data_IF_133980052791
#
_entry.id   IF_133980052791
#
_cell.length_a   1.000
_cell.length_b   1.000
_cell.length_c   1.000
_cell.angle_alpha   90.00
_cell.angle_beta   90.00
_cell.angle_gamma   90.00
#
_symmetry.space_group_name_H-M   'P 1'
#
loop_
_entity.id
_entity.type
_entity.pdbx_description
1 polymer ?
#
# COMPACT_ATOMS: atom_id res chain seq x y z
N UNK A 1 25.98 -6.77 46.18
CA UNK A 1 24.83 -5.36 45.93
C UNK A 1 24.48 -4.04 44.78
N UNK A 2 25.59 -3.54 44.82
CA UNK A 2 25.43 -2.58 43.55
C UNK A 2 24.58 -2.36 42.39
N UNK A 3 25.52 -3.92 41.78
CA UNK A 3 25.28 -4.62 40.51
C UNK A 3 23.55 -4.75 40.46
N UNK A 4 23.00 -5.61 41.88
CA UNK A 4 21.68 -6.25 41.62
C UNK A 4 20.93 -4.93 41.69
N UNK A 5 21.22 -3.85 42.63
CA UNK A 5 20.79 -2.29 42.61
C UNK A 5 20.11 -1.43 41.58
N UNK A 6 21.31 -1.62 40.38
CA UNK A 6 21.47 -0.84 38.78
C UNK A 6 20.57 -2.35 38.18
N UNK A 7 20.31 -2.94 38.32
CA UNK A 7 19.66 -3.94 37.54
C UNK A 7 18.14 -3.71 37.95
N UNK A 8 17.78 -3.33 39.35
CA UNK A 8 16.77 -3.55 39.69
C UNK A 8 15.96 -1.82 39.20
N UNK A 9 17.16 -0.98 39.43
CA UNK A 9 16.86 -0.09 38.47
C UNK A 9 16.83 0.20 37.40
N UNK A 10 17.11 -0.36 36.84
CA UNK A 10 16.79 -0.70 34.86
C UNK A 10 15.92 -1.25 34.89
N UNK A 11 15.67 -2.21 35.18
CA UNK A 11 14.19 -2.96 35.54
C UNK A 11 13.05 -2.10 35.55
N UNK A 12 12.92 -1.27 36.60
CA UNK A 12 11.95 -0.24 36.70
C UNK A 12 11.54 0.69 35.58
N UNK A 13 12.62 1.29 34.56
CA UNK A 13 12.52 1.82 33.54
C UNK A 13 12.39 0.87 32.36
N UNK A 14 12.26 -0.14 32.16
CA UNK A 14 11.69 -0.96 30.57
C UNK A 14 10.55 -0.48 30.40
N UNK A 15 9.18 -0.22 31.23
CA UNK A 15 8.25 -0.25 30.33
C UNK A 15 8.50 1.07 29.69
N UNK A 16 8.81 2.67 30.13
CA UNK A 16 9.33 3.65 29.11
C UNK A 16 10.22 3.51 27.76
N UNK A 17 11.24 2.26 28.08
CA UNK A 17 11.71 1.86 27.46
C UNK A 17 10.97 1.40 25.67
N UNK A 18 10.38 0.37 26.30
CA UNK A 18 9.52 -0.18 25.71
C UNK A 18 8.85 0.44 24.47
N UNK A 19 7.31 1.32 25.25
CA UNK A 19 6.76 2.22 24.58
C UNK A 19 7.70 3.55 23.57
N UNK A 20 8.84 3.75 23.81
CA UNK A 20 9.54 4.86 23.54
C UNK A 20 10.00 4.13 22.06
N UNK A 21 10.41 2.98 21.83
CA UNK A 21 10.85 1.99 20.78
C UNK A 21 9.57 1.45 19.94
N UNK A 22 8.42 1.07 20.62
CA UNK A 22 7.31 1.42 19.87
C UNK A 22 6.76 2.50 19.31
N UNK A 23 6.96 3.62 20.21
CA UNK A 23 6.57 4.74 18.78
C UNK A 23 7.42 4.80 17.45
N UNK A 24 8.64 4.44 17.92
CA UNK A 24 9.52 4.54 16.87
C UNK A 24 9.84 3.86 15.40
N UNK A 25 8.38 2.49 15.78
CA UNK A 25 8.49 1.76 14.67
C UNK A 25 6.84 2.12 14.35
N UNK A 26 6.29 3.57 14.68
CA UNK A 26 5.20 3.96 14.57
C UNK A 26 5.64 4.88 12.78
N UNK A 27 4.81 5.04 11.58
CA UNK A 27 4.75 5.97 10.50
C UNK A 27 3.77 7.31 11.68
N UNK A 28 4.37 8.25 11.46
CA UNK A 28 3.97 9.34 11.82
C UNK A 28 3.37 10.13 10.74
N UNK A 29 2.29 11.18 11.66
CA UNK A 29 1.96 12.12 10.45
C UNK A 29 2.10 13.34 10.40
N UNK A 30 2.67 13.95 8.95
CA UNK A 30 3.28 15.32 8.90
C UNK A 30 2.40 15.80 9.04
N UNK A 31 2.87 16.48 10.28
CA UNK A 31 1.75 17.66 11.62
C UNK A 31 2.25 19.68 10.27
N UNK A 32 3.33 19.13 9.12
CA UNK A 32 3.60 20.70 8.54
C UNK A 32 2.33 20.80 7.26
N UNK A 33 2.30 19.58 7.01
CA UNK A 33 1.07 19.15 5.80
C UNK A 33 0.02 18.91 5.71
N UNK A 34 -0.55 18.26 7.31
CA UNK A 34 -2.05 17.83 8.02
C UNK A 34 -2.44 18.86 8.28
N UNK A 35 -3.51 18.98 8.25
CA UNK A 35 -3.90 20.11 9.07
C UNK A 35 -5.36 19.98 9.63
N UNK A 36 -5.66 19.68 11.10
CA UNK A 36 -7.24 18.93 11.24
C UNK A 36 -8.17 20.28 12.32
N UNK A 37 -9.11 20.75 11.80
CA UNK A 37 -9.95 21.51 12.28
C UNK A 37 -10.99 20.78 12.98
N UNK A 38 -10.78 19.79 14.26
CA UNK A 38 -11.66 18.81 14.47
C UNK A 38 -12.19 19.76 15.99
N UNK A 39 -13.61 20.16 15.94
CA UNK A 39 -14.03 21.11 17.17
C UNK A 39 -14.38 20.13 18.39
N UNK A 40 -14.15 18.26 18.44
CA UNK A 40 -13.94 18.04 19.59
C UNK A 40 -13.07 17.05 19.41
N UNK A 41 -12.67 16.85 21.03
CA UNK A 41 -11.34 15.51 20.97
C UNK A 41 -11.92 14.44 21.00
N UNK A 42 -11.23 13.70 19.68
CA UNK A 42 -11.36 12.05 19.50
C UNK A 42 -11.57 11.47 20.91
N UNK A 43 -10.74 11.85 21.59
CA UNK A 43 -10.55 10.83 22.97
C UNK A 43 -11.76 10.47 24.07
N UNK A 44 -11.87 12.29 24.26
CA UNK A 44 -13.67 11.89 25.34
C UNK A 44 -14.87 13.03 24.53
N UNK A 45 -14.59 13.31 23.53
CA UNK A 45 -15.39 14.20 22.95
C UNK A 45 -15.92 15.52 23.51
N UNK A 46 -14.78 16.03 24.36
CA UNK A 46 -15.26 17.02 25.09
C UNK A 46 -14.51 18.50 24.15
N UNK A 47 -15.75 19.61 24.07
CA UNK A 47 -15.34 20.50 22.75
C UNK A 47 -13.87 21.10 22.90
N UNK A 48 -13.74 21.34 21.82
CA UNK A 48 -12.06 21.86 21.57
C UNK A 48 -12.39 23.56 21.25
N UNK A 49 -13.27 24.31 20.99
CA UNK A 49 -13.74 25.46 20.62
C UNK A 49 -13.42 26.08 21.33
N UNK A 50 -12.71 27.67 21.39
CA UNK A 50 -12.70 28.47 21.82
C UNK A 50 -13.87 28.77 22.80
N UNK A 51 -14.11 28.71 24.31
CA UNK A 51 -15.00 29.43 24.53
C UNK A 51 -14.76 30.70 24.43
N UNK A 52 -15.61 31.28 23.44
CA UNK A 52 -16.17 32.95 23.42
C UNK A 52 -16.94 33.38 24.67
N UNK A 53 -16.15 33.58 25.61
CA UNK A 53 -16.90 34.07 26.76
C UNK A 53 -17.38 35.06 26.37
N UNK A 54 -18.85 35.01 26.53
CA UNK A 54 -19.82 36.45 26.65
C UNK A 54 -19.37 37.30 27.81
N UNK A 55 -19.52 38.89 27.63
CA UNK A 55 -19.14 39.79 28.50
C UNK A 55 -19.68 38.95 29.86
N UNK A 56 -20.80 38.74 29.82
CA UNK A 56 -21.53 38.50 30.71
C UNK A 56 -20.87 37.11 31.72
N UNK A 57 -20.57 35.99 31.43
CA UNK A 57 -19.75 35.17 31.71
C UNK A 57 -18.25 35.55 32.11
N UNK A 58 -17.85 36.33 31.67
CA UNK A 58 -16.38 37.01 31.97
C UNK A 58 -16.56 37.76 33.15
N UNK A 59 -17.34 38.68 33.79
CA UNK A 59 -18.22 39.67 34.30
C UNK A 59 -18.53 38.19 36.07
N UNK A 60 -19.04 37.28 35.51
CA UNK A 60 -19.06 36.00 36.80
C UNK A 60 -18.08 35.42 37.35
N UNK A 61 -17.12 34.95 36.25
CA UNK A 61 -15.86 34.43 36.49
C UNK A 61 -15.25 35.51 37.68
N UNK A 62 -15.10 36.73 37.54
CA UNK A 62 -14.03 37.51 38.30
C UNK A 62 -15.27 37.61 39.71
N UNK A 63 -16.65 37.82 39.87
CA UNK A 63 -16.88 37.74 41.29
C UNK A 63 -17.18 36.55 41.59
N UNK A 64 -16.94 35.10 41.15
CA UNK A 64 -16.74 34.37 41.87
C UNK A 64 -14.97 33.49 42.08
N UNK A 65 -14.56 33.85 42.09
CA UNK A 65 -12.68 33.78 42.81
C UNK A 65 -12.33 32.37 41.64
N UNK A 66 -13.20 31.50 41.24
CA UNK A 66 -13.03 30.13 40.92
C UNK A 66 -12.14 29.95 39.45
N UNK A 67 -10.98 30.79 39.24
CA UNK A 67 -9.94 31.03 38.17
C UNK A 67 -9.26 29.70 38.22
N UNK A 68 -10.11 28.73 37.82
CA UNK A 68 -9.07 27.40 37.12
C UNK A 68 -8.88 27.95 35.81
N UNK A 69 -7.39 28.16 36.02
CA UNK A 69 -7.61 28.56 34.21
C UNK A 69 -8.25 27.72 33.62
N UNK A 70 -9.09 27.90 32.79
CA UNK A 70 -9.24 27.05 31.47
C UNK A 70 -8.38 26.53 30.86
N UNK A 71 -8.12 25.53 31.01
CA UNK A 71 -6.53 25.11 29.98
C UNK A 71 -6.58 24.68 28.99
N UNK A 72 -6.89 25.85 28.09
CA UNK A 72 -6.34 25.87 26.62
C UNK A 72 -4.99 25.35 26.02
N UNK A 73 -4.61 23.67 27.04
CA UNK A 73 -3.73 23.36 26.28
C UNK A 73 -4.02 22.03 25.52
N UNK A 74 -4.37 22.64 24.68
CA UNK A 74 -4.51 21.47 23.45
C UNK A 74 -3.61 21.59 22.48
N UNK A 75 -2.96 20.24 22.40
CA UNK A 75 -1.94 19.52 21.63
C UNK A 75 -2.57 19.10 20.22
N UNK A 76 -1.70 18.78 19.27
CA UNK A 76 -1.35 18.10 18.04
C UNK A 76 -0.86 16.77 18.32
N UNK A 77 -1.47 15.53 18.27
CA UNK A 77 -1.11 14.41 18.50
C UNK A 77 -0.09 14.15 17.35
N UNK A 78 1.06 13.67 17.25
CA UNK A 78 2.06 13.19 16.77
C UNK A 78 1.86 12.08 15.76
N UNK A 79 0.63 11.27 16.39
CA UNK A 79 0.61 10.06 15.30
C UNK A 79 -0.76 10.29 14.45
N UNK A 80 -1.68 10.67 15.21
CA UNK A 80 -2.77 10.99 14.47
C UNK A 80 -2.73 12.09 13.83
N UNK A 81 -2.54 12.96 14.38
CA UNK A 81 -3.06 14.49 13.64
C UNK A 81 -3.61 15.33 14.51
N UNK A 82 -4.74 14.98 15.47
CA UNK A 82 -5.89 15.37 15.93
C UNK A 82 -5.75 16.03 17.01
N UNK A 83 -6.11 17.70 16.91
CA UNK A 83 -6.43 17.86 18.46
C UNK A 83 -6.93 17.63 19.17
N UNK A 84 -5.87 17.59 20.56
CA UNK A 84 -6.74 16.66 21.78
C UNK A 84 -6.79 17.94 23.04
N UNK A 85 -7.44 17.66 23.91
CA UNK A 85 -7.64 18.30 25.32
C UNK A 85 -6.48 17.93 26.23
N UNK A 86 -6.29 18.93 26.94
CA UNK A 86 -5.32 19.12 28.20
C UNK A 86 -5.09 17.60 28.90
N UNK A 87 -6.14 16.85 29.23
CA UNK A 87 -6.73 15.65 30.18
C UNK A 87 -6.22 14.30 29.16
N UNK A 88 -6.20 14.32 27.40
CA UNK A 88 -6.23 13.54 26.25
C UNK A 88 -5.07 13.84 26.02
N UNK A 89 -3.81 13.96 26.43
CA UNK A 89 -2.63 13.85 25.62
C UNK A 89 -1.79 13.45 26.84
N UNK A 90 -0.49 13.06 26.61
CA UNK A 90 0.90 13.23 27.61
C UNK A 90 2.13 13.11 26.49
N UNK A 91 3.29 14.04 27.12
CA UNK A 91 4.55 13.98 26.50
C UNK A 91 4.83 12.80 26.45
N UNK A 92 5.82 11.91 25.42
CA UNK A 92 5.88 10.42 25.47
C UNK A 92 7.17 11.01 24.63
N UNK A 93 8.54 9.75 24.34
CA UNK A 93 9.42 9.84 24.05
C UNK A 93 9.79 8.45 22.71
N UNK A 94 10.25 9.38 21.91
CA UNK A 94 10.21 8.22 20.48
C UNK A 94 11.36 7.92 20.60
N UNK A 95 12.37 6.82 19.62
CA UNK A 95 13.51 6.37 19.30
C UNK A 95 12.94 6.81 17.69
N UNK A 96 14.35 7.60 17.36
CA UNK A 96 14.25 7.87 15.74
C UNK A 96 15.07 6.75 15.42
N UNK A 97 15.09 6.62 13.75
CA UNK A 97 15.86 5.65 12.96
C UNK A 97 17.49 5.95 13.49
N UNK A 98 17.87 6.84 13.62
CA UNK A 98 19.68 7.52 13.75
C UNK A 98 19.70 7.20 15.53
N UNK A 99 18.67 6.62 16.13
CA UNK A 99 18.31 6.08 17.52
C UNK A 99 18.54 7.27 18.79
N UNK A 100 18.05 8.68 17.86
CA UNK A 100 18.08 9.69 18.41
C UNK A 100 16.62 9.81 19.34
N UNK A 101 16.44 10.04 20.52
CA UNK A 101 15.35 10.06 21.22
C UNK A 101 14.60 11.54 21.29
N UNK A 102 13.63 11.92 20.97
CA UNK A 102 12.66 12.61 20.43
C UNK A 102 11.31 12.81 21.48
N UNK A 103 11.47 14.10 21.70
CA UNK A 103 9.86 14.18 22.63
C UNK A 103 9.05 14.77 21.69
N UNK A 104 7.61 13.45 22.27
CA UNK A 104 6.26 13.52 21.30
C UNK A 104 5.09 13.73 22.30
N UNK A 105 4.51 14.48 21.67
CA UNK A 105 3.11 14.92 22.02
C UNK A 105 1.65 13.35 21.39
N UNK A 106 1.12 12.46 22.23
CA UNK A 106 1.04 11.64 22.28
C UNK A 106 -0.44 11.69 22.66
N UNK A 107 -1.61 11.15 22.35
CA UNK A 107 -3.34 11.21 22.77
C UNK A 107 -3.35 9.68 23.39
N UNK A 108 -3.92 10.00 24.54
CA UNK A 108 -4.74 8.61 25.30
C UNK A 108 -4.95 7.34 23.96
N UNK A 109 -5.88 7.93 23.00
CA UNK A 109 -6.15 6.74 22.23
C UNK A 109 -4.85 6.01 21.25
N UNK A 110 -4.41 6.96 21.02
CA UNK A 110 -2.92 6.26 19.81
C UNK A 110 -2.30 5.41 20.49
N UNK A 111 -1.75 6.16 22.18
CA UNK A 111 -0.69 5.18 23.10
C UNK A 111 -1.38 4.32 23.37
N UNK A 112 -2.89 3.65 23.39
CA UNK A 112 -3.72 2.61 23.53
C UNK A 112 -3.51 1.82 22.36
N UNK A 113 -3.52 2.49 21.43
CA UNK A 113 -3.54 0.91 19.95
C UNK A 113 -1.57 0.59 19.67
N UNK A 114 -0.62 2.06 19.87
CA UNK A 114 0.61 1.24 20.15
C UNK A 114 0.60 0.47 20.91
N UNK A 115 -0.06 0.34 22.17
CA UNK A 115 -0.04 -0.75 23.15
C UNK A 115 -0.05 -2.18 22.71
N UNK A 116 -1.31 -2.19 21.76
CA UNK A 116 -1.83 -3.29 21.20
C UNK A 116 -1.59 -4.45 20.19
N UNK A 117 -0.51 -3.37 19.68
CA UNK A 117 0.49 -3.84 18.22
C UNK A 117 1.06 -4.95 18.64
N UNK A 118 1.79 -6.12 17.70
CA UNK A 118 2.74 -6.77 18.20
C UNK A 118 4.24 -6.79 18.07
N UNK A 119 4.97 -6.94 18.46
CA UNK A 119 6.24 -6.55 18.07
C UNK A 119 7.45 -6.83 18.61
N UNK A 120 7.06 -8.60 18.65
CA UNK A 120 8.18 -9.47 19.30
C UNK A 120 9.02 -9.90 17.59
N UNK A 121 8.91 -9.36 16.54
CA UNK A 121 10.02 -9.60 15.15
C UNK A 121 10.15 -8.29 15.06
N UNK A 122 9.50 -7.14 15.41
CA UNK A 122 10.36 -5.46 15.04
C UNK A 122 11.71 -5.80 15.85
N UNK A 123 11.89 -6.57 16.97
CA UNK A 123 13.20 -6.13 17.96
C UNK A 123 13.76 -7.75 17.83
N UNK A 124 13.14 -8.54 17.03
CA UNK A 124 13.96 -9.93 17.45
C UNK A 124 15.48 -9.68 16.57
N UNK A 125 15.86 -10.93 16.42
CA UNK A 125 17.46 -11.10 16.12
C UNK A 125 18.73 -10.53 16.65
N UNK A 126 19.92 -10.29 15.65
CA UNK A 126 20.92 -9.90 15.93
C UNK A 126 20.80 -7.89 16.22
N UNK A 127 21.89 -7.47 16.92
CA UNK A 127 21.97 -5.96 16.47
C UNK A 127 21.97 -5.49 15.07
N UNK A 128 23.04 -6.17 14.16
CA UNK A 128 22.90 -6.12 13.08
C UNK A 128 21.52 -6.42 12.11
N UNK A 129 20.80 -7.71 12.63
CA UNK A 129 19.46 -7.64 11.94
C UNK A 129 18.52 -6.80 12.28
N UNK A 130 18.20 -6.31 13.15
CA UNK A 130 17.80 -4.97 14.50
C UNK A 130 18.13 -3.91 13.22
N UNK A 131 19.29 -3.93 13.06
CA UNK A 131 19.81 -2.21 12.62
C UNK A 131 19.03 -2.31 10.43
N UNK A 132 18.78 -3.59 10.16
CA UNK A 132 18.11 -3.74 8.84
C UNK A 132 16.96 -3.13 8.99
N UNK A 133 15.94 -3.39 9.76
CA UNK A 133 14.28 -3.27 10.21
C UNK A 133 14.30 -1.76 10.97
N UNK A 134 15.72 -0.93 11.19
CA UNK A 134 15.55 0.59 11.74
C UNK A 134 15.16 0.99 10.56
N UNK A 135 14.11 1.53 10.36
CA UNK A 135 13.85 2.77 9.07
C UNK A 135 12.28 2.65 8.76
N UNK A 136 11.32 3.57 8.60
CA UNK A 136 10.76 3.37 7.23
C UNK A 136 11.49 2.73 6.43
N UNK A 137 10.51 1.89 5.75
CA UNK A 137 10.74 0.82 4.50
C UNK A 137 10.94 1.16 3.88
N UNK A 138 12.15 0.87 3.04
CA UNK A 138 13.13 2.10 1.96
C UNK A 138 13.45 0.76 0.55
N UNK A 139 14.25 1.92 -0.57
CA UNK A 139 14.88 0.84 -1.69
C UNK A 139 16.38 0.74 -1.46
N UNK A 140 17.28 -0.25 -2.08
CA UNK A 140 18.51 0.20 -1.56
C UNK A 140 18.75 -0.75 -2.77
N UNK A 141 20.30 -0.24 -2.90
CA UNK A 141 21.33 -1.03 -4.14
C UNK A 141 20.82 -2.86 -4.36
N UNK A 142 21.19 -2.91 -5.80
CA UNK A 142 21.32 -4.50 -6.21
C UNK A 142 22.08 -5.22 -5.40
N UNK A 143 21.90 -5.92 -4.30
CA UNK A 143 23.44 -7.22 -4.23
C UNK A 143 23.75 -7.63 -5.35
N UNK A 144 25.08 -8.03 -5.08
CA UNK A 144 25.49 -9.36 -5.80
C UNK A 144 24.90 -10.63 -6.15
N UNK A 145 24.00 -11.23 -5.60
CA UNK A 145 23.34 -12.06 -5.49
C UNK A 145 22.31 -12.76 -6.86
N UNK A 146 21.87 -13.80 -7.35
CA UNK A 146 21.45 -14.42 -8.50
C UNK A 146 20.64 -12.90 -8.94
N UNK A 147 20.29 -12.40 -10.08
CA UNK A 147 19.73 -11.66 -10.83
C UNK A 147 18.49 -12.09 -10.60
N UNK A 148 16.97 -11.22 -10.35
CA UNK A 148 16.10 -11.68 -10.34
C UNK A 148 15.36 -11.54 -11.70
N UNK A 149 16.20 -10.67 -12.55
CA UNK A 149 15.88 -10.88 -13.87
C UNK A 149 15.89 -12.11 -14.64
N UNK A 150 16.77 -13.12 -14.27
CA UNK A 150 16.84 -14.48 -14.65
C UNK A 150 15.92 -15.41 -14.22
N UNK A 151 15.33 -15.28 -13.36
CA UNK A 151 14.53 -16.19 -12.78
C UNK A 151 13.02 -15.60 -13.05
N UNK A 152 12.77 -14.69 -13.70
CA UNK A 152 11.98 -13.70 -14.30
C UNK A 152 11.66 -14.29 -15.70
N UNK A 153 12.79 -14.35 -16.49
CA UNK A 153 13.25 -14.73 -17.80
C UNK A 153 12.97 -16.41 -17.82
N UNK A 154 13.56 -17.34 -17.02
CA UNK A 154 13.71 -18.65 -16.94
C UNK A 154 12.28 -19.16 -16.28
N UNK A 155 11.08 -17.97 -15.87
CA UNK A 155 10.01 -18.45 -15.13
C UNK A 155 8.94 -18.14 -16.40
N UNK A 156 9.33 -17.65 -17.29
CA UNK A 156 7.95 -16.75 -18.52
C UNK A 156 8.67 -18.16 -19.90
N UNK A 157 9.91 -18.35 -19.91
CA UNK A 157 10.42 -19.21 -20.65
C UNK A 157 9.44 -20.53 -20.33
N UNK A 158 9.98 -21.10 -19.07
CA UNK A 158 9.00 -22.25 -18.69
C UNK A 158 7.83 -22.61 -18.57
N UNK A 159 6.91 -21.11 -18.40
CA UNK A 159 5.21 -20.94 -18.53
C UNK A 159 5.06 -21.02 -19.88
N UNK A 160 5.74 -20.50 -20.94
CA UNK A 160 5.24 -20.67 -22.61
C UNK A 160 5.62 -22.12 -22.75
N UNK A 161 6.44 -23.05 -22.70
CA UNK A 161 6.73 -24.21 -22.74
C UNK A 161 6.16 -25.26 -22.27
N UNK A 162 5.77 -25.00 -20.98
CA UNK A 162 4.39 -25.89 -20.32
C UNK A 162 3.03 -25.87 -20.98
N UNK A 163 2.67 -24.42 -21.31
CA UNK A 163 0.97 -24.30 -21.71
C UNK A 163 1.04 -24.63 -23.15
N UNK A 164 0.12 -25.83 -23.55
CA UNK A 164 -0.54 -26.50 -24.93
C UNK A 164 -0.57 -24.62 -25.86
N UNK A 165 -0.10 -25.29 -26.91
CA UNK A 165 -0.45 -24.50 -28.25
C UNK A 165 -1.89 -23.74 -28.44
N UNK A 166 -2.19 -22.90 -28.53
CA UNK A 166 -3.60 -22.21 -28.75
C UNK A 166 -4.39 -22.50 -27.22
N UNK A 167 -3.89 -23.10 -26.55
CA UNK A 167 -4.67 -22.76 -25.04
C UNK A 167 -4.75 -21.11 -24.15
N UNK A 168 -5.56 -20.67 -23.45
CA UNK A 168 -5.66 -19.10 -22.67
C UNK A 168 -4.57 -18.87 -22.02
N UNK A 169 -3.12 -20.19 -21.53
CA UNK A 169 -1.64 -19.71 -20.78
C UNK A 169 -1.28 -19.38 -21.81
N UNK A 170 -1.49 -19.84 -22.87
CA UNK A 170 -0.43 -19.64 -24.29
C UNK A 170 -0.73 -18.30 -24.80
N UNK A 171 -1.68 -18.25 -24.83
CA UNK A 171 -1.80 -16.91 -25.28
C UNK A 171 -1.68 -15.52 -24.64
N UNK A 172 -2.32 -15.63 -22.97
CA UNK A 172 -1.71 -14.90 -22.06
C UNK A 172 -0.10 -14.69 -21.97
N UNK A 173 0.62 -15.84 -21.98
CA UNK A 173 2.02 -15.77 -21.36
C UNK A 173 2.38 -14.84 -22.97
N UNK A 174 2.09 -15.50 -23.86
CA UNK A 174 2.64 -14.43 -25.20
C UNK A 174 2.61 -12.77 -24.99
N UNK A 175 0.68 -12.52 -24.28
CA UNK A 175 0.49 -10.91 -24.39
C UNK A 175 1.30 -10.69 -23.35
N UNK A 176 1.79 -11.02 -22.05
CA UNK A 176 2.63 -10.66 -20.99
C UNK A 176 3.96 -10.34 -21.60
N UNK A 177 4.74 -11.27 -22.17
CA UNK A 177 5.83 -11.23 -23.28
C UNK A 177 5.83 -9.52 -23.95
N UNK A 178 4.84 -9.68 -24.90
CA UNK A 178 4.92 -8.53 -25.78
C UNK A 178 4.38 -7.23 -25.39
N UNK A 179 3.66 -7.49 -24.66
CA UNK A 179 3.58 -6.12 -23.36
C UNK A 179 4.80 -5.41 -22.86
N UNK A 180 5.41 -6.35 -21.97
CA UNK A 180 6.65 -6.06 -21.28
C UNK A 180 8.04 -5.50 -22.56
N UNK A 181 7.64 -5.94 -23.44
CA UNK A 181 8.95 -5.58 -24.16
C UNK A 181 8.36 -4.07 -25.06
N UNK A 182 6.68 -3.83 -25.03
CA UNK A 182 6.54 -2.78 -25.94
C UNK A 182 6.76 -1.46 -25.19
N UNK A 183 6.60 -1.69 -23.90
CA UNK A 183 7.24 -0.06 -22.51
C UNK A 183 8.38 0.07 -23.00
N UNK A 184 8.86 -0.41 -23.24
CA UNK A 184 10.58 0.05 -23.44
C UNK A 184 10.62 0.96 -24.88
N UNK A 185 9.55 0.87 -25.82
CA UNK A 185 9.47 1.40 -26.99
C UNK A 185 9.20 2.44 -27.20
N UNK A 186 7.70 2.93 -26.26
CA UNK A 186 7.12 4.59 -25.80
C UNK A 186 7.89 5.29 -25.54
N UNK A 187 9.84 5.43 -25.49
CA UNK A 187 10.37 6.31 -25.09
C UNK A 187 11.26 6.25 -26.44
N UNK A 188 11.42 5.79 -27.91
CA UNK A 188 11.60 5.70 -28.79
C UNK A 188 10.45 5.96 -29.70
N UNK A 189 10.43 7.28 -30.35
CA UNK A 189 9.25 7.56 -31.61
C UNK A 189 10.03 6.70 -33.00
N UNK A 190 9.19 5.20 -33.06
CA UNK A 190 8.91 4.51 -34.23
C UNK A 190 8.08 3.42 -33.94
N UNK A 191 6.74 3.91 -34.26
CA UNK A 191 5.89 2.59 -34.73
C UNK A 191 6.43 2.08 -36.16
N UNK A 192 7.34 0.96 -35.90
CA UNK A 192 7.62 0.46 -37.10
C UNK A 192 7.08 -1.20 -36.30
N UNK A 193 5.75 -1.40 -37.17
CA UNK A 193 4.84 -2.95 -36.93
C UNK A 193 6.28 -3.62 -38.11
N UNK A 194 7.38 -3.97 -38.07
CA UNK A 194 8.40 -4.44 -38.47
C UNK A 194 8.02 -6.16 -38.50
N UNK A 195 7.26 -6.57 -38.70
CA UNK A 195 7.09 -7.76 -39.54
C UNK A 195 8.68 -8.38 -39.89
N UNK A 196 9.63 -8.70 -38.66
CA UNK A 196 10.61 -9.41 -39.49
C UNK A 196 10.65 -10.60 -39.93
N UNK A 197 10.33 -10.45 -41.04
CA UNK A 197 10.09 -11.41 -42.45
C UNK A 197 11.47 -12.27 -42.32
N UNK A 198 12.25 -12.43 -41.39
CA UNK A 198 13.33 -13.30 -41.39
C UNK A 198 13.17 -14.88 -41.31
N UNK A 199 13.33 -15.55 -42.00
CA UNK A 199 13.37 -17.12 -42.34
C UNK A 199 13.62 -17.93 -40.92
N UNK A 200 13.61 -17.25 -39.84
CA UNK A 200 14.08 -17.80 -38.60
C UNK A 200 12.43 -18.89 -38.32
N UNK A 201 12.85 -19.92 -37.78
CA UNK A 201 11.83 -20.59 -36.75
C UNK A 201 11.43 -20.15 -35.76
N UNK A 202 9.86 -20.30 -34.90
CA UNK A 202 9.55 -19.72 -33.47
C UNK A 202 10.49 -20.00 -32.66
N UNK A 203 11.09 -20.81 -32.95
CA UNK A 203 11.88 -21.57 -31.56
C UNK A 203 12.92 -19.90 -31.31
N UNK A 204 13.58 -19.40 -32.66
CA UNK A 204 14.99 -18.98 -32.48
C UNK A 204 14.13 -17.31 -32.13
N UNK A 205 13.22 -17.25 -32.67
CA UNK A 205 12.44 -15.59 -32.89
C UNK A 205 11.90 -15.46 -30.83
N UNK A 206 11.53 -17.09 -30.13
CA UNK A 206 11.12 -16.81 -29.01
C UNK A 206 12.40 -16.67 -28.20
N UNK A 207 13.17 -17.14 -28.06
CA UNK A 207 15.07 -17.18 -27.61
C UNK A 207 15.34 -15.60 -27.62
N UNK A 208 14.97 -15.38 -28.83
CA UNK A 208 15.58 -13.57 -29.58
C UNK A 208 14.69 -12.59 -28.17
N UNK A 209 13.08 -12.77 -28.00
CA UNK A 209 12.74 -12.43 -27.22
C UNK A 209 12.68 -12.32 -25.59
N UNK A 210 13.20 -13.54 -25.17
CA UNK A 210 13.83 -13.78 -24.43
C UNK A 210 14.88 -13.44 -23.78
N UNK A 211 15.88 -13.40 -24.62
CA UNK A 211 17.11 -12.60 -24.21
C UNK A 211 16.89 -11.14 -24.49
N UNK A 212 16.00 -10.29 -25.12
CA UNK A 212 15.55 -8.63 -25.36
C UNK A 212 14.61 -8.55 -23.91
N UNK A 213 14.26 -9.44 -23.40
CA UNK A 213 13.64 -9.15 -22.20
C UNK A 213 14.55 -9.20 -21.17
N UNK A 214 15.03 -10.28 -20.78
CA UNK A 214 16.46 -10.48 -20.11
C UNK A 214 17.51 -9.03 -20.06
N UNK A 215 17.65 -8.61 -21.35
CA UNK A 215 18.92 -7.22 -21.44
C UNK A 215 17.56 -6.07 -20.81
N UNK A 216 16.31 -6.00 -21.13
CA UNK A 216 15.36 -5.32 -20.49
C UNK A 216 14.99 -4.48 -19.31
N UNK A 217 15.09 -5.85 -18.37
CA UNK A 217 14.81 -5.80 -17.49
C UNK A 217 16.23 -5.87 -16.04
N UNK A 218 17.12 -6.17 -17.02
CA UNK A 218 18.59 -6.39 -16.25
C UNK A 218 19.34 -5.03 -16.86
N UNK A 219 18.97 -3.99 -17.43
CA UNK A 219 19.66 -2.65 -17.93
C UNK A 219 19.69 -1.75 -16.42
N UNK A 220 21.54 -1.87 -16.08
CA UNK A 220 21.41 -0.50 -14.49
C UNK A 220 21.45 0.53 -15.21
N UNK A 221 21.63 0.88 -16.20
CA UNK A 221 21.65 2.47 -17.08
C UNK A 221 20.45 2.72 -16.88
N UNK A 222 19.22 1.73 -16.64
CA UNK A 222 17.66 2.30 -16.80
C UNK A 222 16.89 2.04 -15.45
N UNK A 223 17.77 1.95 -14.95
CA UNK A 223 17.30 1.67 -13.24
C UNK A 223 16.98 2.97 -12.91
N UNK A 224 16.15 3.44 -12.32
CA UNK A 224 15.83 4.77 -11.23
C UNK A 224 16.88 4.84 -10.61
N UNK A 225 17.41 6.36 -10.31
CA UNK A 225 18.13 6.38 -9.11
C UNK A 225 17.76 6.31 -7.95
N UNK A 226 18.20 5.85 -6.55
CA UNK A 226 17.55 5.68 -5.78
C UNK A 226 16.83 6.47 -4.90
N UNK A 227 17.08 7.94 -5.30
CA UNK A 227 15.78 8.94 -4.64
C UNK A 227 14.95 9.32 -5.72
N UNK A 228 14.57 8.75 -6.53
CA UNK A 228 13.47 8.58 -7.67
C UNK A 228 12.60 7.32 -7.25
N UNK A 229 13.25 6.74 -6.47
CA UNK A 229 12.80 5.26 -5.90
C UNK A 229 11.53 5.68 -4.18
N UNK A 230 10.50 6.58 -4.67
CA UNK A 230 9.56 7.25 -3.80
C UNK A 230 8.70 5.86 -3.61
N UNK A 231 8.38 6.15 -2.03
CA UNK A 231 7.50 4.92 -1.25
C UNK A 231 6.95 6.24 -0.64
N UNK A 232 5.07 5.73 -0.47
CA UNK A 232 4.46 6.45 -0.04
C UNK A 232 3.87 6.87 1.60
N UNK A 233 5.06 6.06 2.13
CA UNK A 233 4.71 6.09 3.24
C UNK A 233 6.54 6.33 3.76
N UNK A 234 7.33 6.77 3.52
CA UNK A 234 8.97 6.43 3.23
C UNK A 234 8.81 7.25 4.49
N UNK A 235 8.61 7.70 5.02
CA UNK A 235 9.16 8.93 6.45
C UNK A 235 7.88 9.29 7.30
N UNK A 236 6.34 10.21 6.15
CA UNK A 236 5.08 10.60 7.13
C UNK A 236 4.21 10.57 6.42
N UNK A 237 3.42 10.66 7.36
CA UNK A 237 1.96 9.99 6.16
C UNK A 237 1.37 11.62 5.94
N UNK A 238 0.48 11.98 4.84
CA UNK A 238 0.00 12.85 4.61
C UNK A 238 -1.56 12.99 4.90
N UNK A 239 -2.05 11.98 5.76
CA UNK A 239 -3.09 11.82 6.43
C UNK A 239 -2.91 11.59 7.94
N UNK A 240 -4.44 12.32 8.49
CA UNK A 240 -4.54 11.93 9.86
C UNK A 240 -4.86 10.28 10.19
N UNK A 241 -4.93 10.53 11.33
CA UNK A 241 -5.39 8.90 11.65
C UNK A 241 -6.84 8.58 12.40
N UNK A 242 -7.90 8.23 11.83
CA UNK A 242 -8.74 7.98 13.27
C UNK A 242 -9.23 6.87 13.54
N UNK A 243 -7.95 6.16 14.73
CA UNK A 243 -7.98 4.88 15.76
C UNK A 243 -9.14 5.26 15.90
N UNK A 244 -9.51 3.17 16.39
CA UNK A 244 -10.65 3.32 17.07
C UNK A 244 -10.25 3.21 18.98
N UNK A 245 -11.42 3.34 19.45
CA UNK A 245 -11.37 3.30 21.08
C UNK A 245 -10.83 2.12 21.78
N UNK A 246 -11.04 1.15 20.77
CA UNK A 246 -10.62 -0.08 21.42
C UNK A 246 -10.35 -1.10 20.32
N UNK A 247 -8.67 -0.71 20.27
CA UNK A 247 -7.79 -1.51 19.54
C UNK A 247 -7.92 -2.88 19.35
N UNK A 248 -8.12 -3.45 20.23
CA UNK A 248 -8.56 -5.06 20.16
C UNK A 248 -9.81 -5.88 19.56
N UNK A 249 -10.86 -5.05 19.60
CA UNK A 249 -11.91 -5.38 18.65
C UNK A 249 -12.11 -4.44 16.89
N UNK A 250 -11.84 -3.35 16.81
CA UNK A 250 -11.70 -2.30 15.86
C UNK A 250 -10.78 -2.38 14.96
N UNK A 251 -10.79 -1.63 13.73
CA UNK A 251 -9.98 -1.42 12.99
C UNK A 251 -9.63 0.46 12.90
N UNK A 252 -8.87 0.69 12.30
CA UNK A 252 -9.49 2.55 12.23
C UNK A 252 -9.96 2.78 11.00
N UNK A 253 -10.52 4.02 11.35
CA UNK A 253 -11.59 4.49 9.81
C UNK A 253 -10.58 4.38 8.57
N UNK A 254 -10.99 4.25 7.79
CA UNK A 254 -10.85 4.12 6.30
C UNK A 254 -10.12 6.00 5.78
N UNK A 255 -8.87 6.25 5.88
CA UNK A 255 -8.73 7.48 4.99
C UNK A 255 -9.07 7.88 4.03
N UNK A 256 -10.19 8.69 3.30
CA UNK A 256 -10.36 8.57 2.16
C UNK A 256 -9.77 10.00 1.14
N UNK A 257 -9.36 9.83 0.02
CA UNK A 257 -8.17 10.65 -1.06
C UNK A 257 -9.29 11.78 -1.02
N UNK A 258 -8.67 12.79 -1.07
CA UNK A 258 -9.47 14.00 -1.69
C UNK A 258 -9.98 13.78 -2.90
N UNK A 259 -9.53 13.49 -3.80
CA UNK A 259 -9.68 13.06 -5.03
C UNK A 259 -10.62 11.59 -5.34
N UNK A 260 -11.09 11.05 -4.29
CA UNK A 260 -11.76 10.24 -4.22
C UNK A 260 -13.10 9.94 -5.24
N UNK A 261 -13.83 11.42 -5.64
CA UNK A 261 -15.21 11.44 -6.60
C UNK A 261 -14.36 11.31 -8.03
N UNK A 262 -12.77 11.80 -8.48
CA UNK A 262 -12.28 11.69 -9.29
C UNK A 262 -11.74 10.39 -10.18
N UNK A 263 -11.50 9.66 -8.94
CA UNK A 263 -11.22 8.28 -9.01
C UNK A 263 -12.00 7.18 -9.58
N UNK A 264 -13.10 7.28 -8.67
CA UNK A 264 -14.15 6.73 -8.95
C UNK A 264 -14.96 6.92 -10.03
N UNK A 265 -15.30 8.07 -10.74
CA UNK A 265 -15.33 8.39 -11.91
C UNK A 265 -14.53 7.93 -12.84
N UNK A 266 -13.09 8.03 -12.88
CA UNK A 266 -11.97 7.47 -13.90
C UNK A 266 -12.28 5.87 -13.77
N UNK A 267 -12.58 5.20 -12.89
CA UNK A 267 -12.80 3.99 -12.95
C UNK A 267 -14.32 3.12 -13.61
N UNK A 268 -15.25 4.04 -13.57
CA UNK A 268 -16.38 3.98 -14.15
C UNK A 268 -16.25 3.97 -16.08
N UNK A 269 -15.62 5.31 -16.37
CA UNK A 269 -14.93 6.10 -17.71
C UNK A 269 -14.39 4.77 -18.54
N UNK A 270 -13.61 4.31 -18.03
CA UNK A 270 -12.50 3.31 -17.87
C UNK A 270 -13.20 2.10 -18.51
N UNK A 271 -14.66 2.02 -17.93
CA UNK A 271 -14.97 0.81 -18.06
C UNK A 271 -14.13 -0.54 -16.62
N UNK A 272 -13.44 0.15 -16.13
CA UNK A 272 -12.66 -0.93 -15.04
C UNK A 272 -13.88 -0.93 -13.86
N UNK A 273 -14.84 0.06 -13.06
CA UNK A 273 -16.00 -0.65 -12.55
C UNK A 273 -16.74 -1.77 -12.97
N UNK A 274 -16.97 -1.73 -14.04
CA UNK A 274 -17.80 -2.88 -14.81
C UNK A 274 -17.01 -4.28 -14.75
N UNK A 275 -15.37 -3.84 -14.90
CA UNK A 275 -14.89 -5.56 -15.15
C UNK A 275 -14.84 -6.26 -14.08
N UNK A 276 -14.43 -4.88 -12.60
CA UNK A 276 -14.56 -5.18 -11.21
C UNK A 276 -15.75 -6.01 -10.98
N UNK A 277 -17.21 -5.76 -11.35
CA UNK A 277 -17.88 -6.71 -11.14
C UNK A 277 -18.66 -7.66 -11.49
N UNK A 278 -18.40 -8.00 -12.73
CA UNK A 278 -17.79 -9.86 -13.22
C UNK A 278 -16.85 -10.29 -12.57
N UNK A 279 -15.66 -10.14 -12.31
CA UNK A 279 -14.47 -10.82 -11.53
C UNK A 279 -15.16 -11.03 -10.21
N UNK A 280 -15.39 -10.03 -9.90
CA UNK A 280 -15.12 -10.10 -7.99
C UNK A 280 -16.27 -9.34 -7.63
N UNK A 281 -17.62 -9.42 -7.66
CA UNK A 281 -18.51 -8.99 -6.99
C UNK A 281 -18.95 -8.68 -5.84
N UNK A 282 -19.40 -7.84 -5.19
CA UNK A 282 -19.16 -7.57 -3.46
C UNK A 282 -20.56 -8.79 -3.44
N UNK A 283 -21.75 -9.29 -3.97
CA UNK A 283 -23.13 -10.03 -3.87
C UNK A 283 -22.59 -10.79 -5.03
N UNK A 284 -21.77 -12.12 -4.49
CA UNK A 284 -21.80 -13.21 -5.80
C UNK A 284 -22.94 -14.16 -6.25
N UNK A 285 -23.19 -13.88 -7.68
CA UNK A 285 -24.65 -14.23 -8.19
C UNK A 285 -24.73 -15.74 -7.60
N UNK A 286 -25.95 -16.13 -7.28
CA UNK A 286 -25.96 -17.87 -6.96
C UNK A 286 -25.97 -18.52 -8.36
N UNK A 287 -26.25 -17.87 -9.50
CA UNK A 287 -26.43 -18.44 -10.60
C UNK A 287 -24.47 -18.53 -11.48
N UNK A 288 -24.19 -19.61 -11.56
CA UNK A 288 -23.04 -19.93 -12.36
C UNK A 288 -22.30 -19.73 -13.57
N UNK A 289 -23.57 -19.29 -14.50
CA UNK A 289 -23.53 -19.20 -15.87
C UNK A 289 -23.20 -17.89 -16.52
N UNK A 290 -22.58 -16.77 -15.60
CA UNK A 290 -21.95 -15.33 -16.54
C UNK A 290 -20.30 -15.99 -16.79
N UNK A 291 -20.63 -15.77 -17.88
CA UNK A 291 -19.40 -16.11 -18.39
C UNK A 291 -17.92 -15.31 -17.85
N UNK A 292 -17.51 -15.65 -17.08
CA UNK A 292 -16.09 -14.37 -16.69
C UNK A 292 -15.18 -14.13 -17.57
N UNK A 293 -14.35 -12.96 -17.66
CA UNK A 293 -13.29 -12.31 -18.40
C UNK A 293 -12.14 -13.54 -17.74
N UNK A 294 -11.25 -13.92 -19.57
CA UNK A 294 -10.10 -14.64 -18.92
C UNK A 294 -9.44 -13.69 -17.74
N UNK A 295 -8.53 -14.31 -17.16
CA UNK A 295 -7.33 -13.75 -16.16
C UNK A 295 -6.39 -14.41 -15.95
N UNK A 296 -5.66 -14.88 -17.15
CA UNK A 296 -4.83 -15.45 -17.03
C UNK A 296 -3.49 -14.85 -16.92
N UNK A 297 -3.44 -13.40 -17.89
CA UNK A 297 -2.84 -13.03 -17.90
C UNK A 297 -2.22 -12.21 -16.69
N UNK A 298 -3.36 -11.64 -15.87
CA UNK A 298 -3.09 -10.95 -14.44
C UNK A 298 -2.81 -12.21 -13.61
N UNK A 299 -3.07 -12.98 -13.76
CA UNK A 299 -2.68 -14.23 -12.81
C UNK A 299 -0.95 -14.54 -12.95
N UNK A 300 -0.32 -14.56 -14.39
CA UNK A 300 0.45 -14.78 -14.26
C UNK A 300 1.47 -13.17 -14.02
N UNK A 301 0.61 -12.25 -13.77
CA UNK A 301 1.59 -11.09 -13.41
C UNK A 301 1.83 -10.68 -11.84
N UNK A 302 0.52 -11.95 -11.03
CA UNK A 302 0.89 -12.02 -9.69
C UNK A 302 2.04 -13.05 -9.23
N UNK A 303 2.23 -14.15 -10.28
CA UNK A 303 3.07 -15.06 -10.04
C UNK A 303 4.79 -14.18 -10.50
N UNK A 304 4.60 -13.17 -11.34
CA UNK A 304 5.86 -12.87 -11.10
C UNK A 304 6.30 -11.92 -10.39
N UNK A 305 5.67 -11.06 -9.54
CA UNK A 305 5.42 -10.16 -8.78
C UNK A 305 5.99 -10.98 -7.66
N UNK A 306 5.61 -12.45 -7.50
CA UNK A 306 5.61 -13.13 -6.15
C UNK A 306 7.23 -13.73 -6.41
N UNK A 307 8.12 -13.85 -7.78
CA UNK A 307 9.05 -14.21 -7.76
C UNK A 307 10.05 -13.00 -7.94
N UNK A 308 9.06 -12.02 -8.13
CA UNK A 308 10.19 -10.57 -7.84
C UNK A 308 10.94 -10.19 -6.74
N UNK A 309 9.54 -10.17 -5.62
CA UNK A 309 9.82 -10.08 -4.65
C UNK A 309 10.15 -11.19 -3.42
N UNK A 310 10.00 -12.32 -4.07
CA UNK A 310 10.10 -13.65 -2.75
C UNK A 310 9.17 -13.68 -1.99
N UNK A 311 8.07 -12.86 -2.24
CA UNK A 311 6.44 -12.65 -0.80
C UNK A 311 5.77 -13.99 -1.50
N UNK A 312 5.12 -14.13 -0.34
CA UNK A 312 4.11 -15.67 0.08
C UNK A 312 2.68 -15.69 -0.85
N UNK A 313 2.21 -14.19 -1.32
CA UNK A 313 0.83 -14.04 -1.84
C UNK A 313 1.43 -12.45 -2.87
N UNK A 314 0.64 -12.74 -4.43
CA UNK A 314 0.12 -11.20 -4.63
C UNK A 314 -0.98 -11.44 -5.64
N UNK A 315 -1.27 -10.40 -5.34
CA UNK A 315 -2.79 -9.87 -5.47
C UNK A 315 -2.77 -8.55 -6.95
N UNK A 316 -3.79 -8.24 -7.90
CA UNK A 316 -4.39 -7.52 -8.59
C UNK A 316 -5.46 -7.04 -8.04
N UNK A 317 -5.47 -6.04 -7.77
CA UNK A 317 -6.50 -5.50 -6.44
C UNK A 317 -7.26 -3.88 -7.12
N UNK A 318 -8.62 -3.65 -7.19
CA UNK A 318 -9.16 -2.50 -7.63
C UNK A 318 -10.29 -2.09 -6.43
N UNK A 319 -10.04 -0.83 -5.73
CA UNK A 319 -10.63 -0.11 -5.24
C UNK A 319 -12.56 0.31 -5.49
N UNK A 320 -13.16 -0.02 -5.21
CA UNK A 320 -14.55 0.87 -4.81
C UNK A 320 -14.89 1.59 -3.78
N UNK A 321 -15.96 2.29 -3.93
CA UNK A 321 -16.21 3.47 -2.31
C UNK A 321 -16.55 2.45 -1.56
N UNK A 322 -16.39 1.65 -1.12
CA UNK A 322 -16.91 0.61 -0.31
C UNK A 322 -15.88 -0.90 -0.48
N UNK A 323 -15.24 -1.33 -1.24
CA UNK A 323 -14.66 -2.95 -1.02
C UNK A 323 -13.37 -2.59 -2.00
N UNK A 324 -12.88 -3.54 -1.59
CA UNK A 324 -11.31 -3.83 -2.35
C UNK A 324 -11.52 -5.30 -3.49
N UNK A 325 -11.74 -5.08 -4.75
CA UNK A 325 -11.81 -5.90 -5.64
C UNK A 325 -11.06 -7.46 -5.97
N UNK A 326 -10.55 -8.22 -5.46
CA UNK A 326 -9.01 -9.38 -6.10
C UNK A 326 -9.28 -9.64 -6.88
N UNK A 327 -9.20 -9.34 -8.38
CA UNK A 327 -9.07 -9.05 -9.97
C UNK A 327 -8.34 -10.59 -10.19
N UNK A 328 -7.07 -10.81 -9.67
CA UNK A 328 -6.46 -11.93 -9.97
C UNK A 328 -5.69 -12.00 -8.50
N UNK A 329 -5.05 -13.07 -8.47
CA UNK A 329 -4.14 -13.56 -6.97
C UNK A 329 -3.26 -15.04 -7.18
N UNK A 330 -2.53 -14.92 -6.62
CA UNK A 330 -2.27 -16.65 -6.42
C UNK A 330 -2.49 -17.32 -4.78
N UNK A 331 -3.38 -16.42 -4.28
CA UNK A 331 -3.76 -17.18 -3.06
C UNK A 331 -5.33 -18.02 -3.61
N UNK A 332 -5.75 -19.07 -3.52
CA UNK A 332 -6.72 -19.46 -4.15
C UNK A 332 -7.96 -18.92 -3.24
N UNK A 333 -7.68 -18.39 -2.24
CA UNK A 333 -9.46 -18.22 -1.13
C UNK A 333 -9.35 -16.74 -1.58
N UNK A 334 -8.59 -16.03 -1.79
CA UNK A 334 -8.85 -14.40 -2.22
C UNK A 334 -9.62 -14.33 -3.79
N UNK A 335 -9.08 -15.20 -4.94
CA UNK A 335 -9.54 -14.65 -6.19
C UNK A 335 -10.84 -14.12 -6.02
N UNK A 336 -11.41 -13.32 -6.74
CA UNK A 336 -12.78 -12.87 -6.37
C UNK A 336 -13.18 -12.39 -5.56
N UNK A 337 -12.36 -12.27 -4.64
CA UNK A 337 -13.22 -11.61 -3.38
C UNK A 337 -13.37 -10.27 -3.35
N UNK A 338 -14.46 -9.58 -2.41
CA UNK A 338 -14.47 -8.50 -2.24
C UNK A 338 -14.80 -7.95 -0.87
N UNK A 339 -13.13 -7.40 -0.48
CA UNK A 339 -13.01 -6.95 0.87
C UNK A 339 -13.72 -5.34 0.89
N UNK A 340 -14.33 -5.54 2.56
CA UNK A 340 -14.64 -4.24 2.94
C UNK A 340 -13.36 -3.04 2.99
N UNK A 341 -13.54 -2.11 2.38
CA UNK A 341 -12.04 -0.93 2.45
C UNK A 341 -11.54 -0.94 3.22
N UNK A 342 -12.28 -0.76 4.69
CA UNK A 342 -11.72 -0.86 6.19
C UNK A 342 -11.49 -1.52 6.34
N UNK A 343 -11.06 -2.71 5.82
CA UNK A 343 -9.96 -3.93 6.32
C UNK A 343 -8.69 -4.32 5.76
N UNK A 344 -8.75 -3.30 4.71
CA UNK A 344 -7.72 -3.37 3.53
C UNK A 344 -6.72 -2.46 3.77
N UNK A 345 -5.24 -2.70 3.52
CA UNK A 345 -4.01 -2.15 3.30
C UNK A 345 -4.03 -1.57 2.14
N UNK A 346 -4.59 -1.90 0.71
CA UNK A 346 -4.19 -0.64 -0.59
C UNK A 346 -5.20 0.57 -0.14
N UNK A 347 -5.65 0.62 1.15
CA UNK A 347 -6.62 1.73 0.90
C UNK A 347 -5.75 3.07 1.44
N UNK A 348 -4.76 2.42 2.31
CA UNK A 348 -3.73 3.26 2.78
C UNK A 348 -2.93 3.81 1.75
N UNK A 349 -2.60 2.89 0.98
CA UNK A 349 -1.58 2.89 -0.39
C UNK A 349 -1.85 3.80 -1.45
N UNK A 350 -3.65 4.08 -0.89
CA UNK A 350 -4.62 5.15 -2.24
C UNK A 350 -3.85 7.00 -1.83
N UNK A 351 -3.48 6.92 -0.50
CA UNK A 351 -3.26 8.03 -0.22
C UNK A 351 -2.44 9.06 -0.33
N UNK A 352 -1.37 8.14 -1.80
CA UNK A 352 -0.16 8.01 -2.19
C UNK A 352 0.00 7.91 -3.64
N UNK A 353 0.20 8.62 -4.40
CA UNK A 353 0.68 8.27 -5.77
C UNK A 353 1.90 7.21 -6.08
N UNK A 354 2.58 6.62 -5.17
CA UNK A 354 4.12 6.37 -4.72
C UNK A 354 3.59 4.82 -4.69
N UNK A 355 4.46 3.88 -4.45
CA UNK A 355 4.66 2.47 -4.05
C UNK A 355 4.00 2.16 -2.49
N UNK A 356 3.73 1.71 -1.83
CA UNK A 356 3.60 1.62 -0.44
C UNK A 356 4.03 0.75 0.08
N UNK A 357 4.69 0.66 1.34
CA UNK A 357 5.02 -0.71 1.99
C UNK A 357 5.09 -0.48 3.08
N UNK A 358 4.99 -1.29 3.85
CA UNK A 358 4.48 -1.87 5.29
C UNK A 358 5.69 -3.06 5.72
N UNK A 359 6.85 -2.46 6.74
CA UNK A 359 7.80 -3.84 6.84
C UNK A 359 7.18 -4.50 7.91
N UNK A 360 6.34 -3.93 8.85
CA UNK A 360 6.06 -4.90 10.14
C UNK A 360 4.31 -4.53 10.24
N UNK A 361 3.48 -5.27 9.34
CA UNK A 361 1.93 -5.10 9.94
C UNK A 361 1.32 -5.60 10.70
N UNK A 362 1.97 -6.13 11.84
CA UNK A 362 1.66 -6.63 12.98
C UNK A 362 1.99 -5.48 13.98
N UNK A 363 3.01 -5.12 13.54
CA UNK A 363 3.47 -3.50 14.75
C UNK A 363 2.80 -2.77 14.43
N UNK A 364 1.90 -2.26 13.17
CA UNK A 364 1.45 -0.70 12.41
C UNK A 364 0.23 -0.93 13.04
N UNK A 365 -0.12 0.67 14.02
CA UNK A 365 -1.33 0.60 14.32
C UNK A 365 -2.31 0.91 13.15
N UNK A 366 -2.03 1.45 11.60
CA UNK A 366 -3.20 0.86 11.09
C UNK A 366 -3.29 -0.39 10.43
N UNK A 367 -3.34 -1.12 11.02
CA UNK A 367 -3.26 -2.79 10.20
C UNK A 367 -3.40 -3.83 11.56
N UNK A 368 -2.69 -3.76 12.73
CA UNK A 368 -2.31 -5.16 13.11
C UNK A 368 -3.91 -5.88 13.68
N UNK A 369 -4.87 -5.23 13.45
CA UNK A 369 -5.96 -5.64 13.83
C UNK A 369 -7.06 -5.58 12.42
N UNK A 370 -6.67 -5.97 11.22
CA UNK A 370 -7.18 -6.36 10.03
C UNK A 370 -7.46 -7.72 9.83
N UNK A 371 -8.71 -8.25 9.61
CA UNK A 371 -9.33 -9.14 9.52
C UNK A 371 -8.02 -10.28 8.74
N UNK A 372 -7.76 -9.34 7.12
CA UNK A 372 -7.04 -10.53 6.71
C UNK A 372 -5.28 -11.31 7.56
N UNK A 373 -5.23 -10.30 8.95
CA UNK A 373 -4.03 -10.73 9.72
C UNK A 373 -4.68 -11.62 10.36
N UNK A 374 -6.10 -11.97 11.08
CA UNK A 374 -6.12 -13.47 11.01
C UNK A 374 -6.08 -14.92 10.89
N UNK A 375 -6.46 -14.90 9.51
CA UNK A 375 -6.39 -15.66 8.33
C UNK A 375 -4.99 -15.64 7.99
N UNK A 376 -4.22 -14.75 7.72
CA UNK A 376 -2.99 -15.12 6.88
C UNK A 376 -2.11 -14.08 7.65
N UNK A 377 -0.87 -14.90 8.56
CA UNK A 377 0.06 -14.43 9.38
C UNK A 377 0.93 -13.20 8.30
N UNK A 378 0.20 -12.10 8.52
CA UNK A 378 0.67 -11.28 7.45
C UNK A 378 2.10 -10.48 8.21
N UNK A 379 2.49 -10.12 7.79
CA UNK A 379 3.95 -9.81 8.64
C UNK A 379 4.43 -8.19 7.76
N UNK A 380 5.19 -8.21 6.02
CA UNK A 380 5.19 -7.38 5.27
C UNK A 380 4.21 -7.64 4.17
N UNK A 381 4.11 -6.50 3.38
CA UNK A 381 3.05 -6.10 2.60
C UNK A 381 4.06 -4.64 1.97
N UNK A 382 3.65 -4.83 -0.07
CA UNK A 382 3.74 -3.97 -0.78
C UNK A 382 3.28 -3.55 -1.94
N UNK A 383 2.51 -2.53 -2.14
CA UNK A 383 1.81 -2.08 -3.26
C UNK A 383 2.26 -1.69 -4.03
N UNK A 384 2.04 -1.65 -5.23
CA UNK A 384 2.68 -1.03 -6.96
C UNK A 384 0.91 -0.55 -7.11
N UNK A 385 1.12 1.27 -7.60
CA UNK A 385 -0.09 1.78 -8.12
C UNK A 385 -0.44 1.22 -9.32
N UNK A 386 -1.69 1.01 -9.75
CA UNK A 386 -2.59 0.58 -10.73
C UNK A 386 -3.39 2.43 -11.07
N UNK A 387 -2.62 2.77 -12.14
CA UNK A 387 -3.05 4.47 -12.36
C UNK A 387 -3.90 4.10 -13.54
N UNK A 388 -4.90 4.71 -13.42
CA UNK A 388 -5.59 5.01 -15.04
C UNK A 388 -6.00 6.36 -15.16
N UNK A 389 -6.28 6.98 -16.76
CA UNK A 389 -6.08 7.99 -16.91
C UNK A 389 -7.31 8.91 -16.31
N UNK A 390 -7.67 10.16 -16.69
CA UNK A 390 -8.91 10.52 -15.73
C UNK A 390 -9.89 10.33 -17.27
N UNK A 391 -11.16 10.97 -16.73
CA UNK A 391 -12.31 10.68 -18.23
C UNK A 391 -11.79 12.10 -18.76
N UNK A 392 -11.28 12.93 -18.69
CA UNK A 392 -11.14 14.12 -19.18
C UNK A 392 -10.03 14.57 -19.61
N UNK A 393 -8.66 13.82 -19.08
CA UNK A 393 -7.24 13.91 -19.00
C UNK A 393 -6.73 13.79 -21.34
N UNK A 394 -5.92 14.33 -21.47
CA UNK A 394 -4.95 13.77 -22.65
C UNK A 394 -4.04 13.31 -22.31
N UNK A 395 -3.36 12.69 -23.23
CA UNK A 395 -2.41 11.86 -23.05
C UNK A 395 -0.99 12.81 -22.30
N UNK A 396 -0.57 12.18 -21.26
CA UNK A 396 0.63 12.78 -20.09
C UNK A 396 -0.01 13.39 -19.51
N UNK A 397 -1.19 13.30 -19.14
CA UNK A 397 -1.71 13.92 -17.88
C UNK A 397 -1.31 13.60 -16.83
N UNK A 398 -1.90 13.78 -15.71
CA UNK A 398 -1.52 12.80 -14.29
C UNK A 398 -2.77 11.98 -14.15
N UNK A 399 -2.11 10.59 -13.92
CA UNK A 399 -3.43 9.51 -13.77
C UNK A 399 -3.74 9.23 -12.29
N UNK A 400 -4.69 8.62 -11.98
CA UNK A 400 -4.99 8.07 -10.85
C UNK A 400 -4.73 7.18 -10.47
N UNK A 401 -4.85 6.90 -8.98
CA UNK A 401 -4.36 5.56 -8.40
C UNK A 401 -5.80 4.72 -8.13
N UNK A 402 -5.87 3.51 -8.92
CA UNK A 402 -7.52 3.36 -8.30
C UNK A 402 -7.52 1.66 -8.31
N UNK A 403 -6.29 1.29 -8.08
CA UNK A 403 -5.79 -0.47 -7.36
C UNK A 403 -4.26 -0.59 -7.25
N UNK A 404 -4.04 -1.22 -6.90
CA UNK A 404 -2.95 -2.04 -6.57
C UNK A 404 -2.78 -3.43 -7.32
N UNK A 405 -1.46 -3.49 -7.77
CA UNK A 405 -0.62 -4.75 -7.95
C UNK A 405 0.42 -4.81 -6.45
N UNK A 406 -0.26 -6.02 -5.38
CA UNK A 406 0.22 -5.85 -4.55
C UNK A 406 0.72 -7.33 -3.83
N UNK A 407 1.93 -7.46 -3.22
CA UNK A 407 2.15 -8.56 -2.61
C UNK A 407 2.38 -8.75 -0.68
N UNK A 408 2.33 -9.93 -0.51
CA UNK A 408 2.12 -10.17 1.46
C UNK A 408 3.15 -11.45 1.77
N UNK A 409 3.74 -11.06 2.53
CA UNK A 409 4.41 -12.22 3.33
C UNK A 409 4.58 -12.29 4.72
N UNK A 410 4.93 -13.54 5.13
CA UNK A 410 4.55 -14.50 6.78
C UNK A 410 5.80 -13.33 7.25
N UNK A 411 6.86 -12.97 6.68
CA UNK A 411 8.13 -12.06 7.70
C UNK A 411 8.28 -11.04 6.96
N UNK A 412 8.57 -10.20 7.96
CA UNK A 412 9.05 -8.61 8.23
C UNK A 412 9.49 -8.44 7.59
N UNK A 413 9.92 -7.20 6.53
CA UNK A 413 11.14 -6.76 4.92
C UNK A 413 11.08 -5.18 5.06
N UNK A 414 12.21 -4.46 5.57
CA UNK A 414 12.34 -3.48 5.23
C UNK A 414 13.02 -2.79 4.49
N UNK A 415 13.32 -3.61 3.42
CA UNK A 415 14.00 -3.39 2.09
C UNK A 415 13.44 -3.63 0.68
N UNK A 416 13.40 -2.99 -0.22
CA UNK A 416 13.30 -4.53 -1.88
C UNK A 416 14.65 -3.76 -2.29
N UNK A 417 15.36 -4.03 -3.50
CA UNK A 417 15.92 -3.45 -4.14
C UNK A 417 15.71 -2.60 -5.50
N UNK A 418 16.74 -2.00 -6.08
CA UNK A 418 16.12 -1.11 -7.16
C UNK A 418 15.76 -1.93 -9.00
N UNK A 419 16.26 -2.73 -8.25
CA UNK A 419 15.63 -3.69 -9.88
C UNK A 419 13.99 -4.50 -9.36
N UNK A 420 14.04 -4.74 -8.34
CA UNK A 420 12.79 -5.28 -7.31
C UNK A 420 11.69 -3.85 -7.73
N UNK A 421 12.18 -2.89 -7.36
CA UNK A 421 11.10 -1.55 -7.54
C UNK A 421 10.50 -1.35 -8.73
N UNK A 422 11.84 -1.21 -9.92
CA UNK A 422 11.76 -1.23 -11.11
C UNK A 422 10.90 -2.02 -12.01
N UNK A 423 10.87 -3.79 -11.47
CA UNK A 423 10.28 -4.01 -12.18
C UNK A 423 9.32 -4.99 -11.66
N UNK A 424 8.45 -4.49 -10.24
CA UNK A 424 6.98 -4.44 -10.12
C UNK A 424 6.44 -3.38 -10.51
N UNK A 425 7.33 -2.04 -10.75
CA UNK A 425 6.90 -0.56 -11.67
C UNK A 425 6.00 -1.64 -13.29
N UNK A 426 7.12 -2.20 -13.53
CA UNK A 426 6.45 -2.42 -15.00
C UNK A 426 5.20 -3.50 -14.98
N UNK A 427 5.76 -4.50 -14.40
CA UNK A 427 4.27 -5.42 -13.98
C UNK A 427 3.24 -4.63 -13.74
N UNK A 428 3.22 -3.52 -12.76
CA UNK A 428 1.64 -2.81 -12.58
C UNK A 428 1.46 -1.97 -13.46
N UNK A 429 2.23 -1.44 -14.32
CA UNK A 429 1.65 -1.15 -16.13
C UNK A 429 1.16 -2.49 -16.71
N UNK A 430 1.89 -2.73 -16.79
CA UNK A 430 1.30 -4.05 -17.71
C UNK A 430 0.03 -4.72 -16.78
N UNK A 431 0.28 -4.89 -15.78
CA UNK A 431 -2.08 -5.02 -15.16
C UNK A 431 -2.52 -3.78 -15.62
N UNK A 432 -2.59 -2.88 -15.64
CA UNK A 432 -2.98 -1.97 -15.76
C UNK A 432 -3.79 -1.95 -17.20
N UNK A 433 -3.05 -2.19 -18.10
CA UNK A 433 -3.11 -2.22 -19.82
C UNK A 433 -3.39 -3.51 -19.66
N UNK A 434 -3.99 -4.55 -19.22
CA UNK A 434 -4.61 -5.52 -19.60
C UNK A 434 -6.05 -5.33 -18.94
N UNK A 435 -6.50 -4.96 -17.77
CA UNK A 435 -7.65 -4.08 -17.07
C UNK A 435 -8.14 -3.49 -17.90
N UNK A 436 -7.53 -2.36 -18.58
CA UNK A 436 -8.51 -1.08 -19.43
C UNK A 436 -8.48 -1.67 -20.86
N UNK A 437 -7.63 -2.87 -21.57
CA UNK A 437 -8.14 -3.19 -22.81
C UNK A 437 -9.48 -4.38 -22.31
N UNK A 438 -9.19 -5.30 -21.64
CA UNK A 438 -10.42 -6.30 -20.77
C UNK A 438 -12.32 -4.94 -20.96
N UNK A 439 -11.91 -3.85 -20.20
CA UNK A 439 -12.72 -3.37 -20.17
C UNK A 439 -13.42 -2.28 -21.26
N UNK A 440 -12.36 -2.40 -22.19
CA UNK A 440 -12.66 -1.76 -24.00
C UNK A 440 -13.24 -2.60 -24.05
N UNK A 441 -12.69 -4.24 -24.15
CA UNK A 441 -13.48 -5.02 -25.04
C UNK A 441 -15.46 -5.25 -24.55
N UNK A 442 -15.61 -5.52 -23.01
CA UNK A 442 -16.66 -5.09 -22.57
C UNK A 442 -17.49 -4.17 -23.03
N UNK A 443 -17.19 -3.18 -23.06
CA UNK A 443 -17.91 -1.96 -23.81
C UNK A 443 -18.05 -2.21 -25.16
N UNK A 444 -17.44 -2.91 -26.05
CA UNK A 444 -17.95 -3.06 -27.28
C UNK A 444 -18.63 -4.10 -27.64
N UNK A 445 -18.82 -5.04 -26.64
CA UNK A 445 -19.71 -6.38 -26.82
C UNK A 445 -20.77 -6.07 -26.16
N UNK A 446 -21.52 -4.74 -25.92
CA UNK A 446 -22.78 -4.14 -25.24
C UNK A 446 -23.47 -4.01 -26.67
N UNK A 447 -24.63 -4.22 -27.00
CA UNK A 447 -25.65 -3.72 -28.12
C UNK A 447 -25.82 -2.50 -27.63
N UNK A 448 -25.59 -1.30 -28.27
CA UNK A 448 -26.66 0.12 -28.71
C UNK A 448 -28.07 -0.18 -28.26
N UNK A 449 -28.90 -0.47 -27.58
CA UNK A 449 -30.05 -0.44 -27.05
C UNK A 449 -30.65 -1.16 -25.71
N UNK A 450 -31.07 0.40 -25.04
CA UNK A 450 -31.94 -0.28 -23.43
C UNK A 450 -32.50 1.70 -23.32
N UNK A 451 -32.77 2.20 -24.75
CA UNK A 451 -34.06 3.46 -24.34
C UNK A 451 -35.34 2.55 -24.74
N UNK A 452 -36.34 2.12 -23.70
CA UNK A 452 -37.65 2.07 -23.70
C UNK A 452 -38.49 2.32 -22.55
#
# INVERSE_FOLDING_TARGET
MRRLLALAHGVTKLPALVRRRRFGGQVPVDLGAVHVQNTRCPCCTHSLAPVKLSLSMAASAIATRSLGPLKKDTRRCFLCGYLVCVDCWSAEHMESMTGRVAAIVVCTRCRANVQACEYSEVFAGTAEQRAKHRGPPRVVDDSTSTSTVSLLVDFLSASLLNAAAGSAEHAATMAVIRTLLRQNREDSDSDSEGEDDGDNNEDERMATRFKVLGELLGDEEKLPALDACKLGNGDQRNYPLDLPDNPNVDVPRSPIPSNEADRIEAGRTSGLLQLVHLLAPENPPTDLSVPKPDTHDLQLLCHLAVKTLGCAYSFVTVMSSKHEHVLAGTHPDFFGAAVPREQTTCQHALMSPYPFMVAHHEADVRFHKHTATTHIPIRFYVGFPLKVPLATSKPGDEELTVGMLCCIDSKPRAEISRTQYATMKRLASTAKHFLLHKSRQLTLEQPAGGDC
#
